data_IF_914854409936
#
_entry.id   IF_914854409936
#
_cell.length_a   1.000
_cell.length_b   1.000
_cell.length_c   1.000
_cell.angle_alpha   90.00
_cell.angle_beta   90.00
_cell.angle_gamma   90.00
#
_symmetry.space_group_name_H-M   'P 1'
#
loop_
_entity.id
_entity.type
_entity.pdbx_description
1 polymer ?
#
# COMPACT_ATOMS: atom_id res chain seq x y z
N UNK A 1 11.40 -14.70 -14.68
CA UNK A 1 10.23 -13.09 -14.79
C UNK A 1 9.27 -13.79 -15.22
N UNK A 2 8.79 -14.01 -16.34
CA UNK A 2 7.50 -15.00 -17.08
C UNK A 2 6.77 -15.46 -16.50
N UNK A 3 7.85 -16.88 -16.24
CA UNK A 3 6.92 -17.88 -15.45
C UNK A 3 7.08 -17.78 -13.88
N UNK A 4 7.81 -17.02 -13.58
CA UNK A 4 7.60 -16.53 -11.87
C UNK A 4 6.24 -16.06 -11.53
N UNK A 5 6.36 -14.92 -12.79
CA UNK A 5 5.17 -14.00 -12.44
C UNK A 5 3.99 -15.09 -12.72
N UNK A 6 3.80 -15.86 -13.87
CA UNK A 6 2.37 -17.22 -13.85
C UNK A 6 2.34 -17.92 -12.42
N UNK A 7 3.57 -18.14 -11.86
CA UNK A 7 3.56 -18.84 -10.68
C UNK A 7 3.02 -18.29 -9.68
N UNK A 8 3.41 -16.89 -9.17
CA UNK A 8 3.01 -15.90 -8.29
C UNK A 8 1.45 -15.72 -8.81
N UNK A 9 0.72 -15.62 -9.73
CA UNK A 9 -0.64 -15.55 -10.42
C UNK A 9 -1.09 -16.72 -9.77
N UNK A 10 -0.85 -18.03 -10.33
CA UNK A 10 -2.11 -19.21 -10.05
C UNK A 10 -1.84 -18.76 -8.25
N UNK A 11 -0.50 -18.91 -7.91
CA UNK A 11 -0.88 -19.17 -6.01
C UNK A 11 -1.77 -17.99 -5.19
N UNK A 12 -1.53 -16.62 -5.97
CA UNK A 12 -2.24 -15.66 -5.53
C UNK A 12 -3.79 -15.79 -5.74
N UNK A 13 -4.04 -16.49 -7.13
CA UNK A 13 -5.43 -16.99 -7.38
C UNK A 13 -6.08 -17.66 -6.36
N UNK A 14 -5.37 -19.14 -5.99
CA UNK A 14 -5.49 -20.17 -5.23
C UNK A 14 -5.62 -19.78 -3.37
N UNK A 15 -4.97 -18.89 -3.07
CA UNK A 15 -5.30 -18.72 -1.82
C UNK A 15 -6.32 -17.76 -1.42
N UNK A 16 -6.28 -16.58 -2.80
CA UNK A 16 -7.47 -15.47 -1.93
C UNK A 16 -8.63 -15.91 -3.01
N UNK A 17 -8.75 -17.14 -3.87
CA UNK A 17 -9.91 -16.98 -4.59
C UNK A 17 -10.42 -15.64 -5.56
N UNK A 18 -10.06 -15.35 -6.14
CA UNK A 18 -10.18 -14.01 -6.93
C UNK A 18 -9.19 -13.97 -7.83
N UNK A 19 -9.91 -13.94 -9.04
CA UNK A 19 -9.29 -13.57 -10.17
C UNK A 19 -8.29 -12.17 -10.41
N UNK A 20 -6.97 -12.56 -10.55
CA UNK A 20 -6.00 -11.49 -9.96
C UNK A 20 -5.32 -10.50 -11.10
N UNK A 21 -5.45 -9.14 -10.85
CA UNK A 21 -5.54 -8.07 -11.57
C UNK A 21 -3.86 -7.73 -11.60
N UNK A 22 -3.37 -7.72 -12.70
CA UNK A 22 -1.63 -7.27 -12.75
C UNK A 22 -1.84 -5.79 -11.98
N UNK A 23 -0.93 -5.66 -11.34
CA UNK A 23 0.15 -4.06 -11.26
C UNK A 23 1.65 -4.07 -11.51
N UNK A 24 2.10 -3.17 -12.01
CA UNK A 24 3.30 -2.67 -12.38
C UNK A 24 3.85 -3.03 -14.02
N UNK A 25 4.26 -2.41 -14.15
CA UNK A 25 4.97 -2.61 -15.91
C UNK A 25 6.37 -3.40 -15.94
N UNK A 26 6.20 -4.01 -17.31
CA UNK A 26 8.18 -4.94 -17.56
C UNK A 26 9.68 -4.16 -17.02
N UNK A 27 9.01 -2.50 -17.01
CA UNK A 27 10.58 -1.84 -16.34
C UNK A 27 10.22 -1.57 -15.16
N UNK A 28 9.18 -1.75 -14.37
CA UNK A 28 8.95 -1.23 -13.23
C UNK A 28 9.70 -2.53 -12.14
N UNK A 29 10.22 -1.87 -10.63
CA UNK A 29 11.03 -2.45 -9.86
C UNK A 29 9.87 -3.52 -9.68
N UNK A 30 8.95 -2.89 -9.51
CA UNK A 30 7.75 -3.93 -8.74
C UNK A 30 6.58 -4.55 -9.98
N UNK A 31 6.62 -5.89 -9.96
CA UNK A 31 5.56 -6.23 -10.63
C UNK A 31 4.82 -7.32 -9.94
N UNK A 32 3.32 -7.09 -9.94
CA UNK A 32 2.46 -8.68 -9.42
C UNK A 32 1.46 -8.35 -9.84
N UNK A 33 0.19 -9.00 -8.44
CA UNK A 33 -1.25 -9.12 -8.20
C UNK A 33 -1.48 -8.66 -7.27
N UNK A 34 -2.98 -8.05 -7.57
CA UNK A 34 -3.64 -7.58 -6.80
C UNK A 34 -5.68 -8.36 -6.63
N UNK A 35 -5.78 -8.72 -5.44
CA UNK A 35 -7.34 -8.57 -5.20
C UNK A 35 -8.48 -8.18 -6.56
N UNK A 36 -8.13 -6.20 -6.49
CA UNK A 36 -8.90 -5.75 -7.33
C UNK A 36 -10.20 -5.09 -6.38
N UNK A 37 -10.15 -5.48 -4.81
CA UNK A 37 -11.23 -4.95 -4.13
C UNK A 37 -11.01 -3.53 -4.02
N UNK A 38 -12.63 -3.00 -3.87
CA UNK A 38 -12.30 -1.53 -3.91
C UNK A 38 -11.73 -1.04 -2.20
N UNK A 39 -10.87 -0.17 -2.27
CA UNK A 39 -10.96 0.37 -0.57
C UNK A 39 -9.55 -0.70 -0.45
N UNK A 40 -9.82 -1.53 0.73
CA UNK A 40 -8.67 -2.28 0.97
C UNK A 40 -8.32 -3.09 0.15
N UNK A 41 -7.10 -3.77 -0.09
CA UNK A 41 -7.01 -4.64 -1.12
C UNK A 41 -5.87 -5.97 -0.90
N UNK A 42 -5.78 -6.83 -0.81
CA UNK A 42 -4.69 -7.63 -0.68
C UNK A 42 -4.23 -7.35 -2.37
N UNK A 43 -2.76 -7.31 -2.07
CA UNK A 43 -1.38 -7.39 -3.37
C UNK A 43 -0.24 -8.27 -2.29
N UNK A 44 -0.36 -9.20 -3.81
CA UNK A 44 1.75 -9.57 -3.84
C UNK A 44 2.25 -8.87 -5.09
N UNK A 45 3.65 -9.23 -4.97
CA UNK A 45 4.74 -8.54 -5.83
C UNK A 45 6.03 -9.59 -5.70
N UNK A 46 6.33 -8.98 -6.67
CA UNK A 46 8.52 -9.65 -6.58
C UNK A 46 9.04 -8.02 -7.25
N UNK A 47 9.92 -8.40 -5.99
CA UNK A 47 10.90 -6.79 -6.49
C UNK A 47 12.01 -7.30 -6.98
N UNK A 48 12.16 -6.60 -8.64
CA UNK A 48 13.34 -6.85 -9.38
C UNK A 48 14.47 -6.68 -9.03
N UNK A 49 15.32 -6.21 -8.11
CA UNK A 49 16.22 -5.83 -7.67
C UNK A 49 16.80 -6.56 -6.25
N UNK A 50 15.95 -7.44 -5.62
CA UNK A 50 15.86 -8.46 -4.78
C UNK A 50 15.45 -9.45 -4.97
N UNK A 51 14.58 -10.05 -5.90
CA UNK A 51 14.03 -10.93 -6.15
C UNK A 51 12.71 -11.07 -5.06
N UNK A 52 12.95 -10.56 -4.18
CA UNK A 52 11.80 -10.60 -3.38
C UNK A 52 10.83 -10.35 -3.21
N UNK A 53 9.49 -11.72 -3.04
CA UNK A 53 7.86 -11.88 -3.04
C UNK A 53 7.52 -10.98 -1.47
N UNK A 54 6.60 -10.09 -1.67
CA UNK A 54 5.97 -9.67 -0.86
C UNK A 54 4.32 -9.85 -0.66
N UNK A 55 3.72 -9.69 0.13
CA UNK A 55 2.22 -9.84 0.24
C UNK A 55 2.20 -8.60 1.28
N UNK A 56 1.27 -7.80 0.63
CA UNK A 56 0.46 -6.64 1.73
C UNK A 56 -0.66 -6.32 1.29
N UNK A 57 -1.26 -5.63 2.45
CA UNK A 57 -2.57 -4.61 2.50
C UNK A 57 -2.22 -3.76 1.95
N UNK A 58 -3.12 -2.84 0.89
CA UNK A 58 -2.96 -1.56 0.13
C UNK A 58 -4.42 -0.90 0.47
N UNK A 59 -3.75 -0.14 0.76
CA UNK A 59 -5.21 0.93 1.06
C UNK A 59 -4.77 2.48 -0.06
N UNK A 60 -5.43 2.65 -1.47
CA UNK A 60 -5.07 3.43 -2.53
C UNK A 60 -5.55 4.71 -2.07
N UNK A 61 -5.45 5.93 -2.38
CA UNK A 61 -5.83 7.05 -2.45
C UNK A 61 -6.95 7.74 -2.82
N UNK A 62 -7.45 6.57 -3.45
CA UNK A 62 -9.19 6.48 -4.84
C UNK A 62 -10.55 7.02 -3.74
N UNK A 63 -10.94 7.32 -4.85
CA UNK A 63 -12.68 7.37 -4.02
C UNK A 63 -13.44 6.55 -4.54
N UNK A 64 -14.05 6.03 -3.73
CA UNK A 64 -15.08 4.59 -4.49
C UNK A 64 -16.75 4.74 -4.11
N UNK A 65 -17.62 5.22 -5.02
CA UNK A 65 -18.89 5.59 -4.93
C UNK A 65 -18.64 6.96 -3.93
N UNK A 66 -18.18 7.88 -4.00
CA UNK A 66 -17.71 8.82 -3.34
C UNK A 66 -17.66 8.67 -2.09
N UNK A 67 -17.10 7.93 -1.63
CA UNK A 67 -16.36 7.37 -0.64
C UNK A 67 -14.84 7.37 -0.47
N UNK A 68 -13.85 8.56 0.46
CA UNK A 68 -12.46 8.03 0.48
C UNK A 68 -11.96 7.23 1.82
N UNK A 69 -12.15 6.12 1.31
CA UNK A 69 -11.37 5.04 2.96
C UNK A 69 -10.20 5.83 3.40
N UNK A 70 -9.45 5.85 2.48
CA UNK A 70 -7.98 6.70 3.83
C UNK A 70 -8.24 8.02 4.31
N UNK A 71 -9.60 8.70 3.83
CA UNK A 71 -9.63 9.50 4.47
C UNK A 71 -10.44 9.18 5.96
N UNK A 72 -11.27 8.31 5.86
CA UNK A 72 -11.28 7.54 7.13
C UNK A 72 -10.80 7.76 8.08
N UNK A 73 -9.51 6.17 7.66
CA UNK A 73 -8.54 5.89 8.28
C UNK A 73 -7.50 6.93 8.82
N UNK A 74 -7.18 7.79 8.06
CA UNK A 74 -6.56 8.99 8.70
C UNK A 74 -6.85 9.50 9.80
N UNK A 75 -8.54 10.34 9.57
CA UNK A 75 -8.66 10.57 10.62
C UNK A 75 -9.73 9.63 11.59
N UNK A 76 -9.73 8.58 11.85
CA UNK A 76 -9.48 7.80 12.72
C UNK A 76 -8.51 7.56 13.63
N UNK A 77 -7.60 7.07 13.09
CA UNK A 77 -6.37 7.07 13.42
C UNK A 77 -5.21 8.15 14.13
N UNK A 78 -5.85 9.55 13.49
CA UNK A 78 -5.10 10.71 14.26
C UNK A 78 -6.26 10.53 15.54
N UNK A 79 -7.35 10.78 15.88
CA UNK A 79 -7.82 10.60 16.81
C UNK A 79 -7.80 9.33 18.12
N UNK A 80 -7.60 7.80 17.53
CA UNK A 80 -7.82 7.22 18.96
C UNK A 80 -6.47 6.20 18.34
N UNK A 81 -5.47 6.35 17.76
CA UNK A 81 -4.09 5.57 17.44
C UNK A 81 -4.42 4.08 17.31
N UNK A 82 -5.63 3.78 17.21
CA UNK A 82 -5.98 2.41 16.96
C UNK A 82 -5.26 0.94 16.13
N UNK A 83 -4.84 1.89 15.14
CA UNK A 83 -4.13 0.73 14.01
C UNK A 83 -2.56 0.61 15.00
N UNK A 84 -2.17 2.19 15.40
CA UNK A 84 -0.59 1.86 15.73
C UNK A 84 -0.71 1.21 17.22
N UNK A 85 -1.72 1.15 18.26
CA UNK A 85 -1.60 0.51 19.04
C UNK A 85 -2.07 -1.45 19.27
N UNK A 86 -2.74 -1.00 18.65
CA UNK A 86 -2.79 -2.76 18.31
C UNK A 86 -1.53 -3.42 17.39
N UNK A 87 -0.99 -2.39 16.68
CA UNK A 87 -0.36 -3.75 15.27
C UNK A 87 1.09 -3.22 15.91
N UNK A 88 1.59 -2.31 16.41
CA UNK A 88 3.14 -1.29 16.52
C UNK A 88 4.08 -2.50 16.55
N UNK A 89 3.55 -3.60 17.46
CA UNK A 89 4.53 -4.97 17.73
C UNK A 89 5.20 -5.47 16.44
N UNK A 90 4.46 -5.51 15.42
CA UNK A 90 4.79 -6.30 14.06
C UNK A 90 5.89 -6.35 13.65
N UNK A 91 6.90 -7.50 14.24
CA UNK A 91 8.35 -6.94 13.88
C UNK A 91 8.66 -7.15 12.36
N UNK A 92 7.56 -8.14 12.07
CA UNK A 92 8.09 -8.78 10.19
C UNK A 92 6.82 -8.52 9.42
N UNK A 93 6.48 -6.48 9.87
CA UNK A 93 5.36 -6.36 8.98
C UNK A 93 6.17 -5.12 8.40
N UNK A 94 6.43 -4.53 7.54
CA UNK A 94 6.82 -3.17 7.24
C UNK A 94 5.83 -2.01 6.57
N UNK A 95 6.04 -1.40 6.77
CA UNK A 95 5.21 0.22 6.62
C UNK A 95 5.27 0.90 5.55
N UNK A 96 4.89 1.21 4.30
CA UNK A 96 5.56 2.19 3.65
C UNK A 96 4.06 3.18 3.75
N UNK A 97 4.20 4.58 3.86
CA UNK A 97 2.77 5.51 3.52
C UNK A 97 3.89 6.53 2.74
N UNK A 98 2.97 6.96 1.44
CA UNK A 98 3.81 7.78 0.46
C UNK A 98 2.69 8.62 0.04
N UNK A 99 3.06 9.38 -0.73
CA UNK A 99 2.50 10.83 -1.46
C UNK A 99 2.37 10.01 -3.32
N UNK A 100 1.29 10.05 -3.59
CA UNK A 100 1.62 9.92 -4.91
C UNK A 100 0.81 11.09 -5.70
N UNK A 101 2.00 11.26 -6.37
CA UNK A 101 1.59 12.97 -7.69
C UNK A 101 0.71 12.33 -8.90
N UNK A 102 -0.47 12.77 -9.44
CA UNK A 102 -0.97 12.55 -10.25
C UNK A 102 -0.84 13.55 -11.62
N UNK A 103 -0.98 13.25 -12.87
CA UNK A 103 -1.00 13.65 -13.98
C UNK A 103 -2.28 12.97 -14.80
N UNK A 104 -3.48 13.17 -14.51
CA UNK A 104 -4.66 12.56 -15.29
C UNK A 104 -4.74 10.76 -14.50
N UNK A 105 -4.46 9.81 -15.05
CA UNK A 105 -4.76 8.68 -14.17
C UNK A 105 -3.28 7.99 -14.09
N UNK A 106 -2.28 8.58 -14.05
CA UNK A 106 -0.74 8.55 -13.74
C UNK A 106 -0.31 8.94 -12.39
N UNK A 107 0.55 8.31 -12.17
CA UNK A 107 1.22 9.23 -11.02
C UNK A 107 2.54 9.04 -11.95
N UNK A 108 3.18 10.10 -11.15
CA UNK A 108 4.84 11.17 -11.16
C UNK A 108 5.54 10.73 -9.91
N UNK A 109 7.09 10.10 -10.85
CA UNK A 109 7.83 10.11 -9.30
C UNK A 109 8.03 11.42 -9.33
N UNK A 110 8.35 11.77 -7.74
CA UNK A 110 8.07 12.59 -7.16
C UNK A 110 9.35 12.79 -5.62
N UNK A 111 10.19 13.77 -5.55
CA UNK A 111 11.07 13.56 -4.60
C UNK A 111 10.59 13.68 -2.89
N UNK A 112 9.33 14.03 -2.73
CA UNK A 112 8.68 14.24 -1.43
C UNK A 112 7.86 12.93 -1.84
N UNK A 113 7.77 11.98 -2.03
CA UNK A 113 7.20 10.82 -2.00
C UNK A 113 6.50 10.07 -0.88
N UNK A 114 7.99 10.09 0.15
CA UNK A 114 7.68 9.10 1.15
C UNK A 114 7.49 10.18 2.63
N UNK A 115 6.17 9.59 2.88
CA UNK A 115 6.40 10.19 4.29
C UNK A 115 6.52 9.40 5.17
N UNK A 116 6.42 8.21 5.23
CA UNK A 116 6.62 7.27 5.91
C UNK A 116 7.12 5.63 5.84
N UNK A 117 8.23 5.11 6.23
CA UNK A 117 8.89 3.87 5.93
C UNK A 117 9.38 3.43 7.03
N UNK A 118 9.46 2.10 7.35
CA UNK A 118 9.76 1.24 8.16
C UNK A 118 9.04 -0.44 8.78
N UNK A 119 9.79 -0.68 9.53
CA UNK A 119 9.37 -1.74 10.01
C UNK A 119 8.25 -1.17 11.40
N UNK A 120 7.50 -1.57 11.56
CA UNK A 120 6.10 -1.08 12.33
C UNK A 120 6.78 -1.36 13.51
N UNK A 121 7.45 -1.93 14.40
CA UNK A 121 7.69 -2.20 15.41
C UNK A 121 8.86 -1.19 15.58
N UNK A 122 9.41 -0.31 15.01
CA UNK A 122 10.48 -0.01 14.94
C UNK A 122 9.76 1.77 14.72
N UNK A 123 8.87 2.15 14.27
CA UNK A 123 8.10 3.13 14.04
C UNK A 123 7.46 3.87 15.34
N UNK A 124 8.10 4.94 15.84
CA UNK A 124 8.10 5.90 17.09
C UNK A 124 6.19 6.50 16.68
N UNK A 125 5.62 6.23 17.64
CA UNK A 125 4.60 6.94 17.37
C UNK A 125 4.74 8.34 17.26
N UNK A 126 5.28 9.34 17.31
CA UNK A 126 5.20 10.82 17.26
C UNK A 126 5.52 10.52 15.68
N UNK A 127 6.91 10.02 14.84
CA UNK A 127 6.68 9.50 13.80
C UNK A 127 5.70 9.22 13.10
N UNK A 128 4.65 8.47 13.56
CA UNK A 128 3.18 7.50 13.00
C UNK A 128 2.30 9.19 13.07
N UNK A 129 2.35 9.91 14.12
CA UNK A 129 1.42 11.17 13.89
C UNK A 129 1.51 12.06 13.07
N UNK A 130 3.18 12.61 12.84
CA UNK A 130 3.39 13.53 12.07
C UNK A 130 2.79 12.65 10.80
N UNK A 131 3.24 11.78 10.19
CA UNK A 131 3.09 11.20 8.78
C UNK A 131 1.31 11.08 8.47
N UNK A 132 0.70 10.63 9.79
CA UNK A 132 -0.20 10.83 9.24
C UNK A 132 -1.25 12.42 9.08
N UNK A 133 -0.52 13.56 10.00
CA UNK A 133 -1.23 14.55 9.46
C UNK A 133 -0.66 15.09 7.69
N UNK A 134 0.57 14.79 7.89
CA UNK A 134 1.42 14.96 6.12
C UNK A 134 0.25 14.02 5.17
N UNK A 135 0.13 13.15 5.40
CA UNK A 135 -0.78 12.42 4.44
C UNK A 135 -2.31 12.86 4.48
N UNK A 136 -2.61 13.36 5.54
CA UNK A 136 -4.12 14.05 5.67
C UNK A 136 -4.11 15.02 4.56
N UNK A 137 -3.05 15.54 4.75
CA UNK A 137 -2.61 17.28 3.98
C UNK A 137 -2.55 17.25 2.24
N UNK A 138 -1.97 15.76 1.88
CA UNK A 138 -2.32 15.55 0.58
C UNK A 138 -3.75 15.38 0.16
N UNK A 139 -5.00 15.70 1.19
CA UNK A 139 -6.91 15.43 0.64
C UNK A 139 -6.79 17.06 0.80
N UNK A 140 -8.28 17.05 0.18
CA UNK A 140 -8.83 18.32 0.00
C UNK A 140 -9.75 18.57 1.46
N UNK A 141 -8.86 19.48 2.19
CA UNK A 141 -9.56 19.57 3.69
C UNK A 141 -10.68 20.87 3.52
N UNK A 142 -10.92 21.58 2.41
CA UNK A 142 -12.26 22.60 2.28
C UNK A 142 -13.56 21.31 1.87
N UNK A 143 -13.36 20.47 1.35
CA UNK A 143 -14.25 19.36 0.95
C UNK A 143 -14.27 18.21 2.05
N UNK A 144 -13.70 17.91 3.26
CA UNK A 144 -13.43 17.08 4.47
C UNK A 144 -12.79 16.06 3.95
N UNK A 145 -11.58 16.53 3.65
CA UNK A 145 -10.89 15.29 2.80
C UNK A 145 -11.19 14.58 2.13
N UNK A 146 -12.44 14.51 1.13
CA UNK A 146 -13.02 14.33 0.45
C UNK A 146 -12.37 14.40 -1.51
N UNK A 147 -11.19 14.60 -1.32
CA UNK A 147 -10.86 15.03 -2.55
C UNK A 147 -9.23 15.30 -2.92
N UNK A 148 -8.68 15.00 -3.69
CA UNK A 148 -7.33 15.56 -4.09
C UNK A 148 -6.94 16.80 -3.93
N UNK A 149 -5.88 17.33 -2.60
CA UNK A 149 -5.15 18.35 -2.74
C UNK A 149 -4.43 18.25 -3.95
N UNK A 150 -4.18 20.01 -4.20
CA UNK A 150 -2.63 20.34 -5.29
C UNK A 150 -1.83 20.71 -4.08
N UNK A 151 -0.79 20.15 -4.70
CA UNK A 151 0.91 20.84 -4.05
C UNK A 151 1.13 20.72 -5.19
N UNK A 152 2.57 21.69 -4.42
CA UNK A 152 4.23 21.76 -5.39
C UNK A 152 4.69 20.46 -4.70
N UNK A 153 5.40 19.95 -5.67
CA UNK A 153 6.21 18.88 -6.33
C UNK A 153 7.03 18.69 -6.79
N UNK A 154 8.46 18.13 -6.33
CA UNK A 154 9.50 18.25 -7.27
C UNK A 154 9.57 16.82 -8.25
N UNK A 155 9.86 17.20 -9.80
CA UNK A 155 9.61 16.23 -10.60
C UNK A 155 11.19 15.17 -10.27
N UNK A 156 11.09 13.69 -9.99
CA UNK A 156 12.49 13.30 -10.20
C UNK A 156 13.66 13.34 -11.19
N UNK A 157 12.37 13.37 -12.88
CA UNK A 157 13.08 13.11 -13.74
C UNK A 157 13.75 14.81 -14.25
N UNK A 158 13.27 15.59 -13.78
CA UNK A 158 13.98 17.04 -14.04
C UNK A 158 14.27 17.95 -13.08
N UNK A 159 13.95 17.28 -12.10
CA UNK A 159 14.29 18.31 -10.92
C UNK A 159 13.39 19.83 -10.94
N UNK A 160 12.12 19.66 -11.57
CA UNK A 160 11.27 21.21 -11.83
C UNK A 160 10.19 20.65 -10.39
N UNK A 161 9.87 22.17 -10.14
CA UNK A 161 9.04 22.26 -9.08
C UNK A 161 7.56 22.54 -10.18
N UNK A 162 6.68 21.46 -9.82
CA UNK A 162 5.31 21.57 -10.59
C UNK A 162 3.79 21.23 -9.71
N UNK A 163 3.26 21.97 -9.88
CA UNK A 163 1.69 21.98 -8.91
C UNK A 163 1.43 20.52 -9.34
N UNK A 164 0.93 19.96 -8.96
CA UNK A 164 -0.42 18.85 -8.47
C UNK A 164 -0.89 18.28 -8.16
N UNK A 165 -2.25 17.47 -8.25
CA UNK A 165 -2.70 17.06 -7.08
C UNK A 165 -2.25 15.66 -6.70
N UNK A 166 -2.24 15.45 -5.72
CA UNK A 166 -1.36 14.36 -4.63
C UNK A 166 -2.59 13.57 -3.98
N UNK A 167 -2.14 12.69 -3.50
CA UNK A 167 -3.38 11.48 -2.65
C UNK A 167 -2.56 10.79 -1.62
N UNK A 168 -2.73 10.13 -0.29
CA UNK A 168 -2.18 9.34 0.45
C UNK A 168 -2.13 8.16 -0.14
N UNK A 169 -1.07 7.17 0.27
CA UNK A 169 -1.20 5.85 -0.02
C UNK A 169 -0.56 4.82 0.57
N UNK A 170 -1.51 4.02 1.82
CA UNK A 170 -0.64 3.03 2.57
C UNK A 170 -0.56 1.71 2.64
N UNK A 171 0.53 1.33 2.86
CA UNK A 171 0.95 -0.56 2.60
C UNK A 171 1.27 -0.91 3.71
N UNK A 172 1.00 -1.97 4.01
CA UNK A 172 1.78 -2.79 4.82
C UNK A 172 1.90 -4.00 4.42
N UNK A 173 3.27 -4.49 4.75
CA UNK A 173 3.85 -5.44 3.63
C UNK A 173 4.65 -6.94 4.59
N UNK A 174 4.73 -7.96 4.21
CA UNK A 174 5.57 -9.07 4.23
C UNK A 174 6.56 -9.93 3.39
N UNK A 175 7.08 -10.22 4.22
CA UNK A 175 8.04 -10.89 2.76
C UNK A 175 8.01 -11.86 3.44
N UNK A 176 7.29 -12.56 1.46
CA UNK A 176 6.84 -14.26 1.69
C UNK A 176 8.15 -15.27 0.88
N UNK A 177 8.70 -15.96 1.82
CA UNK A 177 9.89 -16.86 1.47
C UNK A 177 9.40 -18.03 0.95
N UNK A 178 9.24 -18.63 -0.29
CA UNK A 178 8.55 -20.13 -0.32
C UNK A 178 9.87 -20.87 -0.43
N UNK A 179 9.96 -22.20 -0.09
CA UNK A 179 10.97 -23.17 -0.49
C UNK A 179 11.29 -23.61 -1.61
N UNK A 180 10.33 -23.17 -2.44
CA UNK A 180 10.95 -23.37 -4.09
C UNK A 180 9.70 -22.56 -4.78
N UNK A 181 10.47 -22.18 -6.13
CA UNK A 181 9.41 -21.62 -7.18
C UNK A 181 8.46 -22.42 -7.38
N UNK A 182 7.24 -22.70 -6.73
CA UNK A 182 6.26 -23.99 -7.04
C UNK A 182 4.48 -23.04 -7.05
N UNK A 183 3.61 -23.57 -7.18
CA UNK A 183 2.54 -22.68 -7.25
C UNK A 183 2.45 -23.40 -5.62
N UNK A 184 2.61 -24.67 -5.32
CA UNK A 184 2.43 -25.09 -3.99
C UNK A 184 2.47 -24.82 -2.74
N UNK A 185 4.47 -24.48 -2.67
CA UNK A 185 5.41 -23.94 -2.13
C UNK A 185 4.82 -22.37 -1.54
N UNK A 186 4.36 -21.78 -3.14
CA UNK A 186 4.13 -20.31 -3.11
C UNK A 186 2.72 -20.33 -2.37
N UNK A 187 1.67 -20.73 -2.83
CA UNK A 187 0.62 -20.70 -1.94
C UNK A 187 0.63 -20.84 0.11
N UNK A 188 1.74 -22.81 -0.24
CA UNK A 188 1.79 -22.37 1.43
C UNK A 188 2.50 -21.03 1.93
N UNK A 189 3.25 -20.33 1.54
CA UNK A 189 4.65 -19.46 2.34
C UNK A 189 2.76 -18.23 1.71
N UNK A 190 2.26 -18.14 1.05
CA UNK A 190 1.16 -16.90 1.12
C UNK A 190 0.14 -17.18 2.00
N UNK A 191 -0.04 -18.37 2.24
CA UNK A 191 -1.24 -18.49 3.43
C UNK A 191 -0.52 -18.52 4.42
N UNK A 192 0.94 -18.49 5.00
CA UNK A 192 1.08 -18.34 6.33
C UNK A 192 1.62 -16.75 6.42
N UNK A 193 1.34 -15.98 5.44
CA UNK A 193 2.13 -14.25 5.42
C UNK A 193 0.84 -13.65 5.38
N UNK A 194 -0.45 -14.24 4.69
CA UNK A 194 -1.57 -13.91 5.06
C UNK A 194 -2.16 -14.08 6.45
N UNK A 195 -2.24 -14.99 7.37
CA UNK A 195 -2.34 -15.31 8.62
C UNK A 195 -1.41 -14.12 9.62
N UNK A 196 -0.76 -13.88 8.99
CA UNK A 196 0.16 -12.59 9.78
C UNK A 196 -0.69 -10.82 9.70
N UNK A 197 -1.29 -10.66 8.37
CA UNK A 197 -1.64 -9.80 7.85
C UNK A 197 -3.15 -9.28 7.87
N UNK A 198 -3.56 -10.42 8.41
CA UNK A 198 -5.29 -10.79 7.97
C UNK A 198 -6.33 -9.19 8.85
N UNK A 199 -4.90 -9.33 10.41
CA UNK A 199 -5.83 -8.56 11.47
C UNK A 199 -5.91 -7.19 10.93
N UNK A 200 -4.83 -6.68 10.49
CA UNK A 200 -4.42 -5.56 9.85
C UNK A 200 -5.48 -5.47 8.53
N UNK A 201 -5.73 -6.17 7.89
CA UNK A 201 -6.61 -6.57 6.77
C UNK A 201 -7.81 -5.96 7.35
N UNK A 202 -8.76 -6.88 8.03
CA UNK A 202 -9.88 -6.62 8.76
C UNK A 202 -10.00 -5.08 9.45
N UNK A 203 -8.94 -4.74 10.28
CA UNK A 203 -8.95 -3.36 10.76
C UNK A 203 -9.09 -2.63 10.23
N UNK A 204 -8.37 -2.14 8.70
CA UNK A 204 -8.31 -1.32 7.72
C UNK A 204 -10.09 -1.02 7.49
N UNK A 205 -10.07 -2.28 6.84
CA UNK A 205 -11.39 -2.71 6.19
C UNK A 205 -12.65 -1.94 6.89
N UNK A 206 -12.42 -2.38 8.52
CA UNK A 206 -13.80 -2.08 9.30
C UNK A 206 -13.98 -0.58 10.06
N UNK A 207 -12.50 -0.48 9.62
CA UNK A 207 -12.75 1.74 9.73
C UNK A 207 -12.73 2.22 8.61
N UNK A 208 -12.58 1.90 7.56
CA UNK A 208 -13.15 2.33 6.31
C UNK A 208 -14.30 2.39 5.53
N UNK A 209 -15.28 1.08 5.76
CA UNK A 209 -16.65 0.76 5.36
C UNK A 209 -17.44 1.75 5.43
#
# INVERSE_FOLDING_TARGET
MSQDLEILRAAFKKVFSVEPRQFGRKSSSNQGYSDNAKGVQWNVGIVSETDNIQLGVNLEGLSYNNAWPISKLLQNELNDNTLFNLFHEHEEVTLQFVRDAWQVTARLPIEEELLLQGKLSSIEKARWISSLHEGLGCLNQLKNYKGRERQIVTLISSGMKVERQVTPHISFKIEVVPKNMTVEELSAALMLAQTKLVSIHNHISSVTE
#
